data_IF_890219286427
#
_entry.id   IF_890219286427
#
_cell.length_a   1.000
_cell.length_b   1.000
_cell.length_c   1.000
_cell.angle_alpha   90.00
_cell.angle_beta   90.00
_cell.angle_gamma   90.00
#
_symmetry.space_group_name_H-M   'P 1'
#
loop_
_entity.id
_entity.type
_entity.pdbx_description
1 polymer ?
#
# COMPACT_ATOMS: atom_id res chain seq x y z
N UNK A 1 -35.85 -5.43 -7.75
CA UNK A 1 -35.89 -6.49 -6.55
C UNK A 1 -35.62 -6.30 -5.79
N UNK A 2 -35.86 -6.42 -4.37
CA UNK A 2 -35.50 -6.83 -2.81
C UNK A 2 -34.57 -7.88 -2.52
N UNK A 3 -33.53 -7.58 -1.73
CA UNK A 3 -32.81 -9.35 -1.64
C UNK A 3 -33.41 -9.59 -0.37
N UNK A 4 -33.69 -11.06 -0.35
CA UNK A 4 -34.58 -11.71 0.38
C UNK A 4 -33.19 -11.15 1.87
N UNK A 5 -33.51 -11.26 3.13
CA UNK A 5 -33.43 -10.79 4.29
C UNK A 5 -32.31 -12.45 4.52
N UNK A 6 -32.36 -13.73 4.44
CA UNK A 6 -31.18 -14.69 4.49
C UNK A 6 -30.35 -14.18 3.30
N UNK A 7 -30.42 -13.56 2.49
CA UNK A 7 -29.25 -13.18 1.58
C UNK A 7 -28.49 -12.25 1.58
N UNK A 8 -29.28 -11.09 2.74
CA UNK A 8 -28.45 -10.04 2.92
C UNK A 8 -27.59 -10.61 4.54
N UNK A 9 -28.13 -11.44 5.65
CA UNK A 9 -27.28 -11.98 6.39
C UNK A 9 -25.90 -12.96 5.87
N UNK A 10 -26.40 -13.48 4.97
CA UNK A 10 -25.39 -14.23 3.98
C UNK A 10 -24.33 -13.20 3.83
N UNK A 11 -24.44 -12.34 3.02
CA UNK A 11 -23.85 -11.20 2.46
C UNK A 11 -23.26 -10.46 3.87
N UNK A 12 -23.67 -9.98 4.83
CA UNK A 12 -23.01 -9.72 6.10
C UNK A 12 -22.22 -10.47 6.98
N UNK A 13 -22.33 -11.62 6.61
CA UNK A 13 -21.48 -12.51 7.21
C UNK A 13 -19.73 -12.73 6.32
N UNK A 14 -19.85 -12.73 5.16
CA UNK A 14 -19.08 -13.01 4.33
C UNK A 14 -18.37 -11.44 4.36
N UNK A 15 -18.72 -10.71 4.40
CA UNK A 15 -18.52 -8.81 4.80
C UNK A 15 -17.25 -8.88 6.11
N UNK A 16 -18.06 -9.71 6.99
CA UNK A 16 -17.57 -9.73 8.63
C UNK A 16 -16.41 -10.61 8.20
N UNK A 17 -16.31 -11.64 7.90
CA UNK A 17 -14.94 -12.47 7.43
C UNK A 17 -13.86 -11.86 6.50
N UNK A 18 -14.50 -11.16 5.86
CA UNK A 18 -12.87 -10.06 5.03
C UNK A 18 -12.07 -9.13 5.82
N UNK A 19 -13.54 -8.07 6.52
CA UNK A 19 -12.89 -6.97 7.33
C UNK A 19 -11.57 -7.76 8.45
N UNK A 20 -12.36 -8.83 9.21
CA UNK A 20 -11.75 -9.58 10.41
C UNK A 20 -10.36 -10.22 9.43
N UNK A 21 -10.39 -10.52 8.66
CA UNK A 21 -8.75 -11.31 8.31
C UNK A 21 -8.42 -9.99 7.31
N UNK A 22 -8.66 -8.86 7.19
CA UNK A 22 -8.06 -7.74 6.61
C UNK A 22 -7.38 -6.83 7.38
N UNK A 23 -5.83 -6.31 7.12
CA UNK A 23 -5.35 -5.64 7.89
C UNK A 23 -5.28 -4.24 7.82
N UNK A 24 -6.04 -3.56 6.06
CA UNK A 24 -6.33 -2.61 5.99
C UNK A 24 -7.71 -2.78 4.71
N UNK A 25 -8.19 -1.55 4.74
CA UNK A 25 -9.58 -1.38 4.04
C UNK A 25 -9.43 -0.44 3.15
N UNK A 26 -9.57 -0.36 1.52
CA UNK A 26 -9.37 0.78 0.84
C UNK A 26 -10.79 1.00 -0.08
N UNK A 27 -11.07 2.34 0.38
CA UNK A 27 -12.36 2.59 -0.40
C UNK A 27 -12.54 3.16 -1.37
N UNK A 28 -12.84 3.37 -2.71
CA UNK A 28 -12.43 3.47 -3.85
C UNK A 28 -14.01 3.44 -4.65
N UNK A 29 -14.70 5.12 -5.44
CA UNK A 29 -15.29 5.21 -6.34
C UNK A 29 -15.00 4.58 -7.57
N UNK A 30 -16.38 4.20 -7.74
CA UNK A 30 -16.19 3.14 -9.79
C UNK A 30 -17.18 4.10 -10.70
N UNK A 31 -16.97 5.75 -10.27
CA UNK A 31 -18.54 6.19 -10.75
C UNK A 31 -18.08 5.95 -12.21
N UNK A 32 -19.41 5.24 -13.26
CA UNK A 32 -18.51 5.44 -14.43
C UNK A 32 -18.00 4.16 -15.54
N UNK A 33 -17.17 3.97 -14.72
CA UNK A 33 -16.23 2.88 -14.98
C UNK A 33 -16.84 1.00 -15.84
N UNK A 34 -15.64 1.65 -16.54
CA UNK A 34 -16.19 0.23 -17.43
C UNK A 34 -15.79 -1.32 -16.56
N UNK A 35 -16.21 -2.27 -17.04
CA UNK A 35 -16.46 -3.50 -16.37
C UNK A 35 -14.85 -3.81 -16.53
N UNK A 36 -14.97 -3.91 -17.96
CA UNK A 36 -13.19 -4.42 -18.46
C UNK A 36 -12.02 -3.48 -17.31
N UNK A 37 -12.36 -2.34 -17.15
CA UNK A 37 -11.29 -1.52 -16.10
C UNK A 37 -11.34 -2.15 -14.67
N UNK A 38 -12.79 -2.62 -14.33
CA UNK A 38 -12.70 -3.25 -13.01
C UNK A 38 -11.96 -4.71 -12.67
N UNK A 39 -11.83 -5.13 -14.18
CA UNK A 39 -11.74 -6.22 -13.39
C UNK A 39 -10.33 -6.64 -13.68
N UNK A 40 -9.43 -5.34 -14.69
CA UNK A 40 -8.20 -5.47 -14.77
C UNK A 40 -7.43 -4.85 -13.16
N UNK A 41 -8.28 -3.99 -12.42
CA UNK A 41 -8.18 -3.83 -11.23
C UNK A 41 -8.20 -4.66 -10.20
N UNK A 42 -8.96 -5.71 -10.36
CA UNK A 42 -9.33 -6.68 -9.76
C UNK A 42 -8.26 -8.19 -9.77
N UNK A 43 -7.75 -8.30 -10.95
CA UNK A 43 -6.36 -8.64 -11.49
C UNK A 43 -5.19 -8.47 -10.59
N UNK A 44 -4.80 -7.05 -10.69
CA UNK A 44 -4.22 -6.74 -9.89
C UNK A 44 -3.57 -6.34 -8.87
N UNK A 45 -4.79 -6.21 -7.97
CA UNK A 45 -5.06 -6.87 -6.61
C UNK A 45 -5.06 -7.69 -6.39
N UNK A 46 -5.06 -9.30 -6.74
CA UNK A 46 -5.40 -10.39 -6.60
C UNK A 46 -3.86 -10.68 -6.77
N UNK A 47 -2.89 -10.17 -7.45
CA UNK A 47 -1.89 -10.55 -7.71
C UNK A 47 -0.76 -10.18 -6.20
N UNK A 48 -1.58 -8.72 -5.75
CA UNK A 48 -0.76 -8.56 -4.27
C UNK A 48 -1.32 -9.09 -2.84
N UNK A 49 -1.61 -10.16 -3.33
CA UNK A 49 -2.59 -11.55 -2.27
C UNK A 49 -3.79 -10.34 -1.41
N UNK A 50 -3.98 -9.04 -2.45
CA UNK A 50 -5.65 -8.36 -1.91
C UNK A 50 -7.10 -9.30 -2.64
N UNK A 51 -8.26 -8.37 -2.27
CA UNK A 51 -9.31 -9.19 -3.26
C UNK A 51 -10.13 -7.50 -3.14
N UNK A 52 -10.24 -7.14 -4.60
CA UNK A 52 -11.49 -6.38 -4.39
C UNK A 52 -13.02 -6.57 -5.17
N UNK A 53 -13.94 -6.04 -4.02
CA UNK A 53 -15.54 -5.98 -3.99
C UNK A 53 -15.93 -4.79 -4.62
N UNK A 54 -17.16 -4.92 -4.93
CA UNK A 54 -18.48 -3.79 -5.32
C UNK A 54 -19.24 -4.09 -3.88
N UNK A 55 -19.25 -3.07 -3.37
CA UNK A 55 -20.25 -3.31 -2.09
C UNK A 55 -21.51 -2.39 -1.90
N UNK A 56 -22.11 -3.11 -1.07
CA UNK A 56 -23.48 -1.70 -1.11
C UNK A 56 -23.74 -0.87 0.40
N UNK A 57 -23.41 0.10 0.06
CA UNK A 57 -22.92 0.97 0.97
C UNK A 57 -23.63 0.78 2.62
N UNK A 58 -24.61 0.76 2.64
CA UNK A 58 -25.46 0.23 3.57
C UNK A 58 -25.20 -0.83 4.57
N UNK A 59 -25.02 -1.88 3.99
CA UNK A 59 -24.30 -3.29 4.50
C UNK A 59 -23.05 -2.79 4.63
N UNK A 60 -22.53 -2.29 3.85
CA UNK A 60 -20.84 -2.65 4.44
C UNK A 60 -20.56 -1.24 5.62
N UNK A 61 -21.46 -0.20 5.63
CA UNK A 61 -21.39 0.54 7.30
C UNK A 61 -21.62 -0.39 8.32
N UNK A 62 -22.59 -1.39 8.23
CA UNK A 62 -23.31 -1.74 9.33
C UNK A 62 -22.20 -2.93 9.51
N UNK A 63 -21.44 -3.65 9.56
CA UNK A 63 -20.13 -4.49 9.01
C UNK A 63 -19.02 -3.92 10.17
N UNK A 64 -18.92 -2.60 9.59
CA UNK A 64 -17.57 -1.80 9.75
C UNK A 64 -18.23 -1.21 11.25
N UNK A 65 -19.37 -0.94 11.58
CA UNK A 65 -19.72 -0.27 12.72
C UNK A 65 -19.61 -1.37 13.89
N UNK A 66 -20.02 -2.72 13.86
CA UNK A 66 -20.18 -3.79 14.40
C UNK A 66 -18.76 -4.16 14.64
N UNK A 67 -17.80 -4.09 13.84
CA UNK A 67 -16.31 -4.14 14.30
C UNK A 67 -15.58 -3.00 14.55
N UNK A 68 -16.27 -2.38 15.32
CA UNK A 68 -15.65 -0.74 15.86
C UNK A 68 -14.91 0.08 14.88
N UNK A 69 -14.98 0.20 13.76
CA UNK A 69 -14.62 1.37 12.75
C UNK A 69 -15.23 2.22 12.25
N UNK A 70 -14.90 3.19 12.98
CA UNK A 70 -15.69 4.48 12.33
C UNK A 70 -15.44 5.02 11.46
N UNK A 71 -16.11 5.15 10.54
CA UNK A 71 -15.84 6.14 9.27
C UNK A 71 -16.39 7.26 8.99
N UNK A 72 -16.13 8.31 8.68
CA UNK A 72 -16.76 9.20 8.45
C UNK A 72 -18.04 9.07 7.51
N UNK A 73 -19.38 9.56 7.50
CA UNK A 73 -20.56 9.20 6.82
C UNK A 73 -20.20 9.71 5.40
N UNK A 74 -19.35 10.57 4.58
CA UNK A 74 -19.20 10.81 3.86
C UNK A 74 -18.54 10.07 3.24
N UNK A 75 -17.76 8.98 3.29
CA UNK A 75 -16.83 8.14 2.48
C UNK A 75 -17.64 6.97 1.86
N UNK A 76 -19.14 6.72 2.34
CA UNK A 76 -19.83 5.49 2.16
C UNK A 76 -20.85 6.23 1.02
N UNK A 77 -20.45 7.11 0.49
CA UNK A 77 -21.78 7.64 -0.80
C UNK A 77 -21.50 7.12 -1.94
N UNK A 78 -22.55 7.46 -2.69
CA UNK A 78 -22.51 6.90 -4.00
C UNK A 78 -21.92 5.45 -4.47
N UNK A 79 -21.34 5.46 -5.56
CA UNK A 79 -21.04 3.78 -5.88
C UNK A 79 -19.39 3.36 -5.37
N UNK A 80 -19.59 2.40 -4.54
CA UNK A 80 -18.20 2.58 -3.63
C UNK A 80 -17.99 0.90 -3.62
N UNK A 81 -16.59 0.86 -3.31
CA UNK A 81 -15.88 -0.29 -4.22
C UNK A 81 -14.65 -0.86 -3.20
N UNK A 82 -14.81 -1.68 -2.32
CA UNK A 82 -13.79 -1.68 -1.47
C UNK A 82 -12.72 -2.95 -1.40
N UNK A 83 -11.47 -2.10 -1.61
CA UNK A 83 -10.32 -3.24 -1.59
C UNK A 83 -10.02 -4.02 -0.46
N UNK A 84 -9.64 -5.04 0.23
CA UNK A 84 -9.18 -5.50 1.25
C UNK A 84 -7.88 -6.03 1.00
N UNK A 85 -6.69 -5.48 2.06
CA UNK A 85 -5.28 -6.19 1.69
C UNK A 85 -5.44 -6.91 3.04
N UNK A 86 -5.01 -8.26 2.47
CA UNK A 86 -4.95 -9.18 3.73
C UNK A 86 -3.20 -9.41 4.29
N UNK A 87 -2.66 -8.93 3.33
CA UNK A 87 -0.99 -9.39 4.05
C UNK A 87 0.12 -8.35 3.90
N UNK A 88 0.07 -7.34 2.87
CA UNK A 88 0.92 -6.27 2.62
C UNK A 88 -0.24 -4.99 1.86
N UNK A 89 -0.66 -4.47 3.33
CA UNK A 89 -1.64 -2.62 2.67
C UNK A 89 -0.63 -1.68 2.19
N UNK A 90 0.83 -1.80 1.77
CA UNK A 90 1.45 -0.72 1.13
C UNK A 90 1.40 -1.35 -0.33
N UNK A 91 1.71 -2.50 -0.71
CA UNK A 91 1.87 -3.26 -2.25
C UNK A 91 0.36 -3.28 -2.74
N UNK A 92 -1.15 -3.56 -1.49
CA UNK A 92 -2.15 -3.56 -2.23
C UNK A 92 -2.42 -2.20 -2.80
N UNK A 93 -2.13 -0.98 -1.89
CA UNK A 93 -2.19 0.24 -1.84
C UNK A 93 -1.75 1.09 -3.17
N UNK A 94 -0.39 0.50 -4.04
CA UNK A 94 0.83 0.61 -5.17
C UNK A 94 0.07 -0.06 -6.00
N UNK A 95 -0.86 -1.63 -6.05
CA UNK A 95 -1.39 -1.92 -6.75
C UNK A 95 -2.39 -0.86 -7.64
N UNK A 96 -3.21 -0.96 -6.29
CA UNK A 96 -4.69 0.18 -6.71
C UNK A 96 -3.94 1.30 -7.19
N UNK A 97 -3.30 1.93 -6.93
CA UNK A 97 -2.80 3.65 -7.63
C UNK A 97 -2.28 3.66 -8.51
N UNK A 98 -1.99 2.68 -8.93
CA UNK A 98 -0.70 2.43 -10.30
C UNK A 98 -1.87 1.72 -11.15
N UNK A 99 -3.45 1.42 -10.86
CA UNK A 99 -4.07 0.79 -11.84
C UNK A 99 -5.07 1.74 -12.09
N UNK A 100 -5.35 2.97 -11.02
CA UNK A 100 -6.12 4.27 -11.18
C UNK A 100 -5.72 5.11 -12.10
N UNK A 101 -4.19 5.27 -11.92
CA UNK A 101 -3.57 6.08 -13.16
C UNK A 101 -3.82 5.90 -14.28
N UNK A 102 -4.45 5.21 -15.26
CA UNK A 102 -5.18 4.91 -16.51
C UNK A 102 -6.57 5.03 -16.95
N UNK A 103 -7.44 5.42 -15.45
CA UNK A 103 -8.69 5.37 -15.59
C UNK A 103 -9.36 6.56 -14.75
N UNK A 104 -9.88 7.73 -14.66
CA UNK A 104 -10.38 8.90 -14.31
C UNK A 104 -11.69 8.70 -13.97
N UNK A 105 -12.31 7.68 -14.12
CA UNK A 105 -13.72 6.98 -13.34
C UNK A 105 -13.53 6.78 -12.02
N UNK A 106 -12.31 6.42 -11.35
CA UNK A 106 -12.28 5.67 -10.52
C UNK A 106 -11.03 6.12 -9.78
N UNK A 107 -11.66 6.64 -8.24
CA UNK A 107 -10.95 7.25 -7.32
C UNK A 107 -10.67 7.08 -6.07
N UNK A 108 -9.98 6.88 -5.17
CA UNK A 108 -9.61 6.79 -4.25
C UNK A 108 -10.36 7.54 -2.89
N UNK A 109 -11.33 7.25 -2.39
CA UNK A 109 -11.78 8.27 -1.36
C UNK A 109 -10.89 8.11 0.18
N UNK A 110 -10.11 7.71 0.32
CA UNK A 110 -9.62 6.77 1.88
C UNK A 110 -9.65 5.65 2.09
N UNK A 111 -9.37 5.20 3.43
CA UNK A 111 -8.91 3.78 3.89
C UNK A 111 -9.41 3.56 5.20
N UNK A 112 -8.92 2.69 5.70
CA UNK A 112 -8.67 2.59 7.15
C UNK A 112 -8.02 1.31 7.31
N UNK A 113 -6.99 1.87 8.53
CA UNK A 113 -5.96 0.93 8.53
C UNK A 113 -5.54 0.56 10.38
N UNK A 114 -5.37 -0.40 10.90
CA UNK A 114 -5.57 -0.43 12.57
C UNK A 114 -6.62 0.38 13.22
N UNK A 115 -7.64 0.80 12.66
CA UNK A 115 -8.59 1.31 13.30
C UNK A 115 -9.27 2.67 13.03
N UNK A 116 -7.49 3.48 12.17
CA UNK A 116 -7.75 4.53 12.16
C UNK A 116 -7.93 4.91 10.92
N UNK A 117 -9.21 5.52 10.35
CA UNK A 117 -9.66 6.30 8.74
C UNK A 117 -8.19 7.19 8.32
N UNK A 118 -7.83 6.73 6.95
CA UNK A 118 -6.79 7.32 5.91
C UNK A 118 -7.54 8.42 4.98
N UNK A 119 -6.61 9.22 5.08
CA UNK A 119 -7.38 10.50 4.01
C UNK A 119 -6.33 9.85 2.36
N UNK A 120 -7.19 10.42 1.27
CA UNK A 120 -6.82 10.16 0.33
C UNK A 120 -5.08 10.16 0.14
N UNK A 121 -5.12 11.70 0.56
CA UNK A 121 -3.25 11.78 0.67
C UNK A 121 -2.50 10.75 1.44
N UNK A 122 -2.82 10.41 2.35
CA UNK A 122 -2.57 9.23 3.20
C UNK A 122 -2.24 7.77 2.69
N UNK A 123 -3.73 6.96 1.50
CA UNK A 123 -3.47 6.46 0.72
C UNK A 123 -2.61 6.08 -0.88
N UNK A 124 -2.15 7.38 -0.99
CA UNK A 124 -1.07 7.93 -1.74
C UNK A 124 0.28 7.50 -1.01
N UNK A 125 0.32 8.25 -0.08
CA UNK A 125 1.93 8.43 1.03
C UNK A 125 2.26 6.73 1.19
N UNK A 126 0.99 5.97 1.44
CA UNK A 126 1.24 4.00 1.73
C UNK A 126 1.22 3.42 0.29
N UNK A 127 1.27 4.03 -0.53
CA UNK A 127 1.46 3.34 -2.13
C UNK A 127 2.82 3.62 -2.24
N UNK A 128 3.58 4.76 -1.63
CA UNK A 128 4.73 5.24 -2.00
C UNK A 128 5.71 4.20 -1.18
N UNK A 129 4.73 3.80 -0.66
CA UNK A 129 5.73 3.03 0.92
C UNK A 129 6.69 1.90 0.16
N UNK A 130 7.21 1.35 0.57
CA UNK A 130 8.26 0.26 -0.15
C UNK A 130 7.75 -0.44 0.90
N UNK A 131 7.82 -2.29 0.34
CA UNK A 131 7.43 -3.26 1.08
C UNK A 131 8.17 -3.71 2.32
N UNK A 132 7.25 -3.88 3.52
CA UNK A 132 7.90 -4.41 4.88
C UNK A 132 9.15 -5.26 5.29
N UNK A 133 9.93 -5.88 4.23
CA UNK A 133 11.36 -6.52 4.37
C UNK A 133 12.34 -4.85 4.02
N UNK A 134 11.67 -4.62 3.11
CA UNK A 134 12.93 -3.44 2.89
C UNK A 134 12.85 -2.38 3.63
N UNK A 135 11.70 -1.92 4.38
CA UNK A 135 11.34 -0.49 5.48
C UNK A 135 12.48 -1.36 6.66
N UNK A 136 12.23 -2.35 6.95
CA UNK A 136 13.00 -3.01 7.90
C UNK A 136 14.32 -2.75 7.57
N UNK A 137 14.63 -3.24 6.88
CA UNK A 137 16.31 -3.31 6.37
C UNK A 137 16.76 -1.76 6.23
N UNK A 138 15.69 -0.79 6.01
CA UNK A 138 16.01 0.86 6.00
C UNK A 138 16.13 0.64 7.51
N UNK A 139 15.44 0.53 8.13
CA UNK A 139 15.55 1.03 9.68
C UNK A 139 16.77 0.59 10.20
N UNK A 140 16.81 -0.61 10.18
CA UNK A 140 18.38 -1.54 10.63
C UNK A 140 19.65 -0.22 9.80
N UNK A 141 19.79 0.09 8.70
CA UNK A 141 20.71 0.88 7.62
C UNK A 141 20.82 2.02 8.68
N UNK A 142 19.60 3.10 8.85
CA UNK A 142 19.49 4.21 9.80
C UNK A 142 20.21 3.98 11.17
N UNK A 143 20.16 2.89 11.70
CA UNK A 143 20.56 2.67 13.14
C UNK A 143 21.89 2.25 13.32
N UNK A 144 22.38 1.94 12.20
CA UNK A 144 24.31 1.22 12.09
C UNK A 144 24.74 2.46 11.36
N UNK A 145 23.86 3.48 10.82
CA UNK A 145 24.52 4.56 9.99
C UNK A 145 25.81 5.54 10.91
N UNK A 146 25.44 5.68 12.10
CA UNK A 146 26.65 6.50 12.87
C UNK A 146 27.76 5.51 12.99
N UNK A 147 27.49 4.24 13.53
CA UNK A 147 28.94 3.78 13.87
C UNK A 147 29.53 3.40 12.37
N UNK A 148 29.00 3.39 10.85
CA UNK A 148 29.38 3.61 10.26
C UNK A 148 30.14 4.51 9.27
N UNK A 149 29.66 5.61 9.94
CA UNK A 149 30.06 7.00 9.29
C UNK A 149 31.00 7.04 10.43
N UNK A 150 31.51 6.70 11.37
CA UNK A 150 32.78 6.56 12.32
C UNK A 150 34.03 6.04 12.03
N UNK A 151 33.69 4.57 11.58
CA UNK A 151 34.47 3.68 10.54
C UNK A 151 35.02 3.72 9.76
N UNK A 152 34.33 4.73 8.79
CA UNK A 152 34.40 5.61 7.65
C UNK A 152 35.65 6.39 7.69
N UNK A 153 35.36 7.12 8.81
CA UNK A 153 35.82 8.54 9.08
C UNK A 153 37.35 8.38 9.55
N UNK A 154 37.21 7.53 10.52
CA UNK A 154 39.17 6.69 11.02
C UNK A 154 39.63 5.93 9.68
N UNK A 155 38.82 5.54 9.16
CA UNK A 155 39.72 4.37 7.29
C UNK A 155 39.69 5.39 6.56
N UNK A 156 38.91 6.65 6.47
CA UNK A 156 39.35 7.64 5.01
C UNK A 156 40.80 8.20 5.28
N UNK A 157 41.81 8.41 5.80
CA UNK A 157 43.14 9.05 5.60
C UNK A 157 44.19 7.47 4.78
N UNK A 158 43.59 6.64 5.41
CA UNK A 158 44.41 5.87 5.10
C UNK A 158 44.07 5.16 3.44
N UNK A 159 42.86 5.23 3.23
CA UNK A 159 42.17 4.89 1.85
C UNK A 159 42.64 5.83 1.04
N UNK A 160 42.72 7.38 1.34
CA UNK A 160 42.82 8.24 0.67
C UNK A 160 44.95 8.11 0.42
N UNK A 161 45.53 7.96 1.07
CA UNK A 161 46.86 7.88 0.73
C UNK A 161 47.06 6.52 -0.23
N UNK A 162 46.28 5.61 0.07
CA UNK A 162 46.43 4.14 -0.89
C UNK A 162 45.74 4.82 -2.04
N UNK A 163 45.00 5.76 -2.44
CA UNK A 163 44.29 6.32 -3.37
C UNK A 163 45.24 6.63 -3.83
N UNK A 164 45.82 8.07 -3.56
CA UNK A 164 46.73 9.11 -4.15
C UNK A 164 47.97 7.79 -5.04
N UNK A 165 48.47 7.14 -4.18
CA UNK A 165 49.41 5.62 -4.44
C UNK A 165 49.35 5.31 -5.46
N UNK A 166 47.95 4.70 -5.27
CA UNK A 166 47.32 4.08 -7.13
C UNK A 166 47.15 4.98 -7.96
N UNK A 167 47.10 6.35 -7.61
CA UNK A 167 46.59 6.92 -8.67
C UNK A 167 47.89 7.36 -9.53
N UNK A 168 48.90 7.47 -8.81
CA UNK A 168 50.36 8.36 -8.96
C UNK A 168 51.10 6.93 -9.98
N UNK A 169 51.26 5.87 -9.62
CA UNK A 169 51.24 4.73 -9.57
C UNK A 169 50.67 4.26 -11.33
N UNK A 170 49.40 4.34 -11.83
CA UNK A 170 48.16 4.50 -12.61
C UNK A 170 49.29 6.00 -13.83
N UNK A 171 49.40 6.70 -13.34
CA UNK A 171 50.01 7.46 -14.15
C UNK A 171 51.42 7.50 -14.65
N UNK A 172 52.28 7.09 -14.42
CA UNK A 172 53.82 6.29 -14.26
C UNK A 172 53.50 5.62 -15.51
N UNK A 173 53.51 5.56 -16.57
CA UNK A 173 53.65 4.31 -17.41
C UNK A 173 54.70 3.40 -17.03
N UNK A 174 54.70 1.96 -16.99
CA UNK A 174 55.82 1.84 -16.94
C UNK A 174 57.02 1.79 -18.27
N UNK A 175 58.07 2.66 -17.64
CA UNK A 175 59.20 2.62 -18.59
C UNK A 175 59.58 1.66 -18.88
N UNK A 176 59.46 0.27 -20.27
CA UNK A 176 60.02 -0.19 -20.15
C UNK A 176 60.97 0.28 -21.88
#
# INVERSE_FOLDING_TARGET
>A
MAISKERKEQVLARYDDWVKRSEAVILVEYTGAKMKALDAIRAKVRETGGEFHIVKNTLARRVLADNGMEFPKDLLVKSTAISFAFKDPASTAKALTESLKGNEFVKVKGGLMAGKSLNPAQVKMLSEMPPLPVMRATLLGVLQAPASKLVRTLAEPARGLAAVIKAHAEQTPAAA
#
